data_IF_786000904257
#
_entry.id   IF_786000904257
#
_cell.length_a   1.000
_cell.length_b   1.000
_cell.length_c   1.000
_cell.angle_alpha   90.00
_cell.angle_beta   90.00
_cell.angle_gamma   90.00
#
_symmetry.space_group_name_H-M   'P 1'
#
loop_
_entity.id
_entity.type
_entity.pdbx_description
1 polymer ?
#
# COMPACT_ATOMS: atom_id res chain seq x y z
N UNK A 1 -15.40 -11.90 6.76
CA UNK A 1 -15.82 -12.82 5.41
C UNK A 1 -14.11 -13.38 4.88
N UNK A 2 -14.92 -14.35 4.51
CA UNK A 2 -14.03 -15.81 3.92
C UNK A 2 -12.52 -14.87 2.73
N UNK A 3 -11.72 -15.32 3.11
CA UNK A 3 -10.68 -14.35 1.72
C UNK A 3 -10.93 -15.19 1.23
N UNK A 4 -11.15 -14.02 -0.57
CA UNK A 4 -11.34 -14.56 -1.40
C UNK A 4 -10.46 -15.81 -2.06
N UNK A 5 -10.47 -17.01 -2.81
CA UNK A 5 -9.87 -18.01 -3.21
C UNK A 5 -8.25 -17.38 -4.05
N UNK A 6 -7.10 -17.75 -3.21
CA UNK A 6 -5.82 -16.95 -4.08
C UNK A 6 -4.95 -18.67 -4.30
N UNK A 7 -4.53 -17.83 -6.15
CA UNK A 7 -3.75 -18.62 -6.54
C UNK A 7 -2.16 -18.76 -6.61
N UNK A 8 -1.37 -19.50 -6.51
CA UNK A 8 -0.02 -19.49 -7.09
C UNK A 8 -0.33 -20.01 -8.68
N UNK A 9 0.35 -18.84 -9.21
CA UNK A 9 0.04 -18.94 -10.83
C UNK A 9 1.62 -18.02 -11.51
N UNK A 10 2.00 -18.30 -12.56
CA UNK A 10 2.82 -18.42 -13.44
C UNK A 10 2.31 -16.73 -14.30
N UNK A 11 2.70 -15.54 -14.34
CA UNK A 11 2.55 -14.58 -14.90
C UNK A 11 3.75 -13.82 -16.04
N UNK A 12 2.94 -13.85 -17.02
CA UNK A 12 3.52 -12.82 -18.02
C UNK A 12 4.26 -11.65 -17.73
N UNK A 13 5.06 -11.13 -17.58
CA UNK A 13 5.24 -9.62 -17.21
C UNK A 13 5.32 -9.28 -18.90
N UNK A 14 4.37 -8.00 -19.28
CA UNK A 14 4.12 -7.01 -19.95
C UNK A 14 4.88 -6.01 -20.33
N UNK A 15 5.41 -5.89 -19.03
CA UNK A 15 6.14 -4.34 -19.11
C UNK A 15 6.94 -4.38 -17.40
N UNK A 16 8.04 -3.54 -17.84
CA UNK A 16 8.57 -3.36 -16.69
C UNK A 16 9.24 -1.99 -17.30
N UNK A 17 9.18 -0.86 -15.82
CA UNK A 17 9.50 0.57 -16.31
C UNK A 17 9.92 1.28 -14.64
N UNK A 18 11.28 2.10 -14.91
CA UNK A 18 11.37 3.08 -13.83
C UNK A 18 10.61 4.12 -14.14
N UNK A 19 9.91 4.41 -12.68
CA UNK A 19 8.67 5.95 -12.73
C UNK A 19 9.35 6.74 -12.04
N UNK A 20 9.99 5.97 -10.77
CA UNK A 20 10.93 7.33 -10.29
C UNK A 20 11.89 7.04 -9.99
N UNK A 21 13.54 7.31 -9.64
CA UNK A 21 14.56 7.01 -9.60
C UNK A 21 14.73 5.87 -8.32
N UNK A 22 14.58 4.67 -8.78
CA UNK A 22 14.97 3.48 -7.75
C UNK A 22 13.66 2.85 -7.77
N UNK A 23 12.43 3.49 -8.59
CA UNK A 23 11.01 2.94 -8.26
C UNK A 23 10.64 2.26 -9.27
N UNK A 24 10.04 1.04 -9.92
CA UNK A 24 9.88 0.45 -10.92
C UNK A 24 8.09 -0.19 -10.75
N UNK A 25 7.45 0.32 -11.60
CA UNK A 25 6.60 -0.18 -12.12
C UNK A 25 6.19 -1.27 -12.93
N UNK A 26 5.91 -2.64 -12.59
CA UNK A 26 6.06 -4.01 -13.35
C UNK A 26 4.63 -4.33 -13.52
N UNK A 27 3.83 -4.48 -14.79
CA UNK A 27 2.62 -5.15 -15.50
C UNK A 27 2.62 -6.51 -15.57
N UNK A 28 1.97 -7.15 -14.91
CA UNK A 28 1.62 -8.35 -14.64
C UNK A 28 0.27 -9.14 -15.51
N UNK A 29 0.50 -9.84 -16.55
CA UNK A 29 -0.67 -10.41 -16.86
C UNK A 29 -0.74 -12.23 -16.47
N UNK A 30 -2.38 -11.99 -16.00
CA UNK A 30 -2.84 -13.25 -14.98
C UNK A 30 -3.05 -14.25 -16.06
N UNK A 31 -2.98 -15.42 -15.65
CA UNK A 31 -4.07 -16.37 -16.84
C UNK A 31 -5.35 -16.18 -16.69
N UNK A 32 -6.12 -16.75 -17.44
CA UNK A 32 -7.40 -16.51 -17.37
C UNK A 32 -8.26 -17.34 -16.08
N UNK A 33 -9.29 -16.46 -15.59
CA UNK A 33 -10.26 -17.14 -14.32
C UNK A 33 -9.15 -16.63 -13.24
N UNK A 34 -7.92 -16.35 -13.12
CA UNK A 34 -7.82 -15.81 -11.84
C UNK A 34 -8.40 -14.71 -11.10
N UNK A 35 -8.76 -15.15 -10.06
CA UNK A 35 -9.26 -14.25 -9.26
C UNK A 35 -8.62 -12.86 -8.93
N UNK A 36 -9.58 -11.75 -9.48
CA UNK A 36 -9.59 -10.16 -8.98
C UNK A 36 -9.42 -9.92 -8.16
N UNK A 37 -8.09 -9.13 -7.64
CA UNK A 37 -7.59 -8.31 -6.75
C UNK A 37 -8.88 -7.34 -6.26
N UNK A 38 -9.26 -6.93 -5.07
CA UNK A 38 -9.61 -6.21 -4.35
C UNK A 38 -8.71 -4.89 -3.98
N UNK A 39 -8.74 -3.03 -4.19
CA UNK A 39 -7.96 -2.17 -3.70
C UNK A 39 -7.31 -2.88 -2.16
N UNK A 40 -6.27 -2.38 -2.11
CA UNK A 40 -5.72 -2.61 -0.64
C UNK A 40 -5.16 -4.13 -0.37
N UNK A 41 -5.69 -5.00 -1.31
CA UNK A 41 -4.68 -6.63 -0.94
C UNK A 41 -3.27 -6.13 -1.92
N UNK A 42 -2.65 -7.43 -1.74
CA UNK A 42 -1.00 -7.44 -2.18
C UNK A 42 -1.16 -8.76 -2.66
N UNK A 43 -0.24 -9.00 -3.31
CA UNK A 43 0.52 -10.19 -4.03
C UNK A 43 1.82 -10.47 -3.27
N UNK A 44 2.25 -11.97 -2.97
CA UNK A 44 3.40 -12.44 -2.94
C UNK A 44 4.37 -12.73 -4.14
N UNK A 45 5.54 -11.80 -4.27
CA UNK A 45 6.19 -12.08 -5.87
C UNK A 45 7.03 -13.02 -5.44
N UNK A 46 7.63 -13.95 -6.35
CA UNK A 46 8.85 -14.74 -6.50
C UNK A 46 9.69 -14.32 -7.45
N UNK A 47 11.03 -13.47 -6.40
CA UNK A 47 11.64 -12.74 -7.42
C UNK A 47 12.83 -13.00 -8.53
N UNK A 48 13.17 -14.90 -8.39
CA UNK A 48 13.41 -15.01 -9.41
C UNK A 48 13.21 -16.41 -9.60
N UNK A 49 13.79 -17.22 -10.56
CA UNK A 49 13.29 -18.56 -10.95
C UNK A 49 14.69 -19.42 -10.32
N UNK A 50 15.34 -18.60 -9.23
CA UNK A 50 16.90 -19.14 -8.57
C UNK A 50 16.66 -19.57 -7.25
N UNK A 51 17.67 -20.43 -6.50
CA UNK A 51 17.30 -21.07 -5.61
C UNK A 51 17.12 -19.43 -4.12
N UNK A 52 17.97 -18.71 -5.04
CA UNK A 52 18.07 -17.85 -4.35
C UNK A 52 17.51 -15.81 -4.80
N UNK A 53 16.48 -15.43 -4.24
CA UNK A 53 16.52 -15.12 -2.59
C UNK A 53 15.44 -16.43 -2.73
N UNK A 54 15.16 -17.28 -1.43
CA UNK A 54 14.18 -18.11 -1.56
C UNK A 54 12.67 -17.21 -0.85
N UNK A 55 12.60 -16.46 -0.15
CA UNK A 55 11.46 -15.58 0.46
C UNK A 55 10.75 -14.98 -0.46
N UNK A 56 9.46 -15.21 -0.77
CA UNK A 56 8.64 -14.42 -1.90
C UNK A 56 8.50 -12.75 -1.22
N UNK A 57 8.27 -11.85 -2.00
CA UNK A 57 8.28 -10.47 -1.67
C UNK A 57 6.65 -10.07 -1.49
N UNK A 58 6.36 -9.34 -0.82
CA UNK A 58 4.91 -9.34 -0.78
C UNK A 58 4.66 -7.46 -1.44
N UNK A 59 3.98 -6.84 -2.25
CA UNK A 59 3.26 -6.09 -2.95
C UNK A 59 2.31 -5.91 -3.21
N UNK A 60 1.54 -4.48 -2.36
CA UNK A 60 0.23 -3.74 -2.61
C UNK A 60 -0.04 -4.01 -4.62
N UNK A 61 -0.92 -4.29 -4.68
CA UNK A 61 -1.53 -4.37 -5.97
C UNK A 61 -1.95 -2.57 -5.82
N UNK A 62 -1.03 -2.27 -7.12
CA UNK A 62 -1.27 -0.97 -7.28
C UNK A 62 -2.46 -0.22 -8.43
N UNK A 63 -2.51 -1.08 -9.29
CA UNK A 63 -3.69 -1.01 -10.07
C UNK A 63 -3.82 -2.69 -10.75
N UNK A 64 -5.39 -2.48 -10.89
CA UNK A 64 -5.99 -4.23 -12.03
C UNK A 64 -6.91 -3.82 -13.45
N UNK A 65 -6.73 -3.92 -14.38
CA UNK A 65 -7.29 -3.82 -15.21
C UNK A 65 -7.38 -4.70 -16.27
N UNK A 66 -8.36 -5.15 -16.68
CA UNK A 66 -8.43 -6.35 -17.82
C UNK A 66 -7.58 -7.68 -17.89
N UNK A 67 -7.42 -8.44 -16.22
CA UNK A 67 -6.58 -9.62 -16.05
C UNK A 67 -5.21 -8.56 -16.28
N UNK A 68 -5.05 -7.04 -16.27
CA UNK A 68 -3.32 -6.45 -15.92
C UNK A 68 -3.25 -6.28 -14.59
N UNK A 69 -2.20 -7.07 -13.56
CA UNK A 69 -2.39 -6.36 -12.30
C UNK A 69 -0.68 -5.62 -11.74
N UNK A 70 -0.55 -4.47 -11.96
CA UNK A 70 0.34 -3.78 -11.61
C UNK A 70 0.52 -3.71 -10.63
N UNK A 71 2.32 -3.98 -9.65
CA UNK A 71 2.81 -3.51 -8.67
C UNK A 71 3.99 -2.69 -8.89
N UNK A 72 3.99 -1.57 -7.65
CA UNK A 72 4.80 -0.56 -7.85
C UNK A 72 6.06 -0.99 -6.65
N UNK A 73 7.35 -1.13 -6.23
CA UNK A 73 8.38 -1.14 -5.66
C UNK A 73 9.06 0.13 -5.48
N UNK A 74 9.95 0.21 -4.41
CA UNK A 74 11.55 0.25 -4.82
C UNK A 74 12.50 -0.70 -4.66
N UNK A 75 13.79 -0.06 -5.39
CA UNK A 75 15.04 -1.10 -5.43
C UNK A 75 15.46 -0.96 -4.02
N UNK A 76 15.19 -1.74 -2.98
CA UNK A 76 15.62 -1.81 -1.31
C UNK A 76 16.77 -2.64 -1.08
N UNK A 77 16.75 -3.80 -2.22
CA UNK A 77 17.83 -5.21 -1.79
C UNK A 77 17.79 -6.06 -2.89
N UNK A 78 18.19 -6.98 -2.77
CA UNK A 78 18.75 -8.33 -3.47
C UNK A 78 17.96 -8.45 -4.54
N UNK A 79 16.43 -8.84 -3.45
CA UNK A 79 15.19 -9.19 -4.67
C UNK A 79 14.25 -8.41 -5.06
N UNK A 80 14.63 -7.30 -5.44
CA UNK A 80 14.00 -5.84 -5.66
C UNK A 80 14.95 -5.67 -6.82
N UNK A 81 16.25 -5.81 -6.92
CA UNK A 81 16.80 -5.35 -7.68
C UNK A 81 16.82 -6.67 -8.96
N UNK A 82 16.78 -7.73 -8.59
CA UNK A 82 16.62 -8.67 -9.64
C UNK A 82 14.98 -8.52 -10.22
N UNK A 83 13.96 -7.67 -9.58
CA UNK A 83 12.68 -7.73 -9.99
C UNK A 83 12.80 -6.83 -11.33
N UNK A 84 13.78 -5.38 -10.87
CA UNK A 84 13.77 -4.31 -11.79
C UNK A 84 14.82 -4.39 -12.33
N UNK A 85 15.49 -6.14 -12.67
CA UNK A 85 16.05 -6.31 -14.39
C UNK A 85 15.37 -7.28 -15.14
N UNK A 86 13.58 -7.38 -14.54
CA UNK A 86 13.26 -8.08 -15.49
C UNK A 86 12.68 -8.00 -16.66
N UNK A 87 12.90 -8.09 -17.81
CA UNK A 87 12.56 -7.54 -18.85
C UNK A 87 10.86 -8.51 -19.42
N UNK A 88 10.13 -7.60 -20.62
CA UNK A 88 8.76 -7.79 -21.09
C UNK A 88 8.81 -9.46 -21.33
N UNK A 89 7.84 -10.10 -21.50
CA UNK A 89 7.79 -11.66 -22.02
C UNK A 89 8.34 -12.61 -20.82
N UNK A 90 8.93 -11.93 -19.72
CA UNK A 90 9.56 -12.91 -18.84
C UNK A 90 8.28 -13.53 -17.69
N UNK A 91 8.47 -14.46 -17.59
CA UNK A 91 7.28 -15.42 -16.46
C UNK A 91 7.75 -15.42 -15.17
N UNK A 92 6.80 -14.71 -14.66
CA UNK A 92 6.70 -14.30 -12.96
C UNK A 92 5.99 -15.13 -12.06
N UNK A 93 6.55 -15.54 -10.82
CA UNK A 93 5.34 -16.42 -10.23
C UNK A 93 4.98 -15.34 -9.26
N UNK A 94 3.61 -15.67 -9.28
CA UNK A 94 3.44 -14.94 -7.44
C UNK A 94 2.09 -15.59 -7.30
N UNK A 95 1.36 -15.59 -5.75
CA UNK A 95 0.83 -15.89 -5.10
C UNK A 95 -0.42 -14.93 -4.50
N UNK A 96 -1.59 -14.98 -4.77
CA UNK A 96 -2.49 -14.01 -4.45
C UNK A 96 -3.99 -14.09 -5.40
N UNK A 97 -4.92 -12.97 -4.82
CA UNK A 97 -4.50 -12.32 -4.18
C UNK A 97 -4.58 -12.49 -2.51
N UNK A 98 -3.74 -11.39 -1.86
CA UNK A 98 -3.67 -11.86 -0.60
C UNK A 98 -3.97 -10.46 0.32
N UNK A 99 -4.92 -10.94 1.62
CA UNK A 99 -5.63 -10.16 2.61
C UNK A 99 -6.62 -9.37 2.37
N UNK A 100 -7.16 -8.52 3.35
CA UNK A 100 -8.24 -7.80 3.08
C UNK A 100 -7.56 -6.44 2.77
N UNK A 101 -8.34 -6.00 1.60
CA UNK A 101 -8.94 -5.06 0.69
C UNK A 101 -8.91 -3.50 2.01
N UNK A 102 -9.49 -1.94 1.63
CA UNK A 102 -9.95 -1.27 1.65
C UNK A 102 -11.70 -1.77 2.44
N UNK A 103 -12.35 -1.27 3.55
CA UNK A 103 -13.73 -1.39 3.65
C UNK A 103 -14.04 -0.18 2.60
N UNK A 104 -15.12 -0.40 2.01
CA UNK A 104 -15.62 0.65 0.49
C UNK A 104 -16.94 0.42 0.99
N UNK A 105 -17.43 0.15 2.05
CA UNK A 105 -19.01 0.01 2.70
C UNK A 105 -19.02 1.34 3.41
N UNK A 106 -20.51 2.39 3.42
CA UNK A 106 -20.82 3.49 3.92
C UNK A 106 -20.62 4.27 3.06
N UNK A 107 -20.99 5.73 3.41
CA UNK A 107 -21.57 6.75 2.45
C UNK A 107 -20.22 7.86 2.41
N UNK A 108 -19.77 8.85 1.08
CA UNK A 108 -19.25 10.23 1.50
C UNK A 108 -17.90 9.89 1.23
N UNK A 109 -17.20 10.89 0.56
CA UNK A 109 -15.92 10.34 -0.60
C UNK A 109 -14.97 9.81 0.62
N UNK A 110 -13.93 9.66 -0.36
CA UNK A 110 -12.37 9.01 0.11
C UNK A 110 -11.55 10.75 0.43
N UNK A 111 -10.80 10.74 1.31
CA UNK A 111 -9.70 11.58 1.97
C UNK A 111 -8.06 10.68 1.80
N UNK A 112 -7.58 10.56 0.69
CA UNK A 112 -6.42 9.45 0.77
C UNK A 112 -5.11 10.29 1.48
N UNK A 113 -4.64 9.80 2.24
CA UNK A 113 -3.28 10.46 2.81
C UNK A 113 -1.67 9.36 3.22
N UNK A 114 -0.82 9.97 2.19
CA UNK A 114 0.08 9.39 2.04
C UNK A 114 1.39 9.46 1.82
N UNK A 115 2.00 8.43 2.53
CA UNK A 115 3.90 8.93 2.40
C UNK A 115 4.84 8.38 1.34
N UNK A 116 5.49 9.06 0.62
CA UNK A 116 6.22 8.26 0.00
C UNK A 116 5.88 7.09 -0.85
N UNK A 117 6.75 6.29 -1.16
CA UNK A 117 6.09 5.36 -1.61
C UNK A 117 4.87 4.25 -1.40
N UNK A 118 3.96 4.45 -0.15
CA UNK A 118 3.02 3.84 0.40
C UNK A 118 1.89 4.44 -0.33
N UNK A 119 2.05 5.38 -1.07
CA UNK A 119 1.06 6.27 -1.82
C UNK A 119 0.40 5.48 -3.26
N UNK A 120 1.79 4.60 -3.60
CA UNK A 120 1.40 3.88 -4.90
C UNK A 120 0.05 2.90 -4.76
N UNK A 121 -0.13 2.04 -3.74
CA UNK A 121 -1.10 1.39 -3.38
C UNK A 121 -2.72 1.93 -3.62
N UNK A 122 -2.88 3.69 -3.37
CA UNK A 122 -3.73 4.42 -3.63
C UNK A 122 -4.48 4.53 -5.32
N UNK A 123 -3.87 3.88 -6.31
CA UNK A 123 -4.13 4.46 -7.61
C UNK A 123 -5.53 3.07 -7.99
N UNK A 124 -5.75 2.12 -7.31
CA UNK A 124 -6.24 1.08 -7.37
C UNK A 124 -7.29 1.49 -6.51
N UNK A 125 -7.67 2.01 -5.26
CA UNK A 125 -8.73 3.02 -4.45
C UNK A 125 -9.13 4.17 -5.50
N UNK A 126 -8.45 4.62 -6.27
CA UNK A 126 -8.76 6.14 -6.67
C UNK A 126 -9.81 5.39 -8.20
N UNK A 127 -9.16 4.79 -8.68
CA UNK A 127 -9.87 4.23 -9.95
C UNK A 127 -11.77 3.29 -8.83
N UNK A 128 -11.35 3.28 -8.17
CA UNK A 128 -12.66 2.31 -7.13
C UNK A 128 -13.51 3.05 -6.55
N UNK A 129 -13.15 4.38 -5.87
CA UNK A 129 -14.31 5.05 -5.23
C UNK A 129 -14.37 6.82 -5.22
N UNK A 130 -15.37 7.32 -4.98
CA UNK A 130 -15.05 8.82 -4.92
C UNK A 130 -13.97 9.64 -4.01
N UNK A 131 -13.40 9.96 -4.42
CA UNK A 131 -12.47 10.88 -3.82
C UNK A 131 -12.37 12.58 -3.72
N UNK A 132 -12.56 13.30 -2.54
CA UNK A 132 -12.57 14.42 -2.43
C UNK A 132 -11.05 14.89 -2.12
N UNK A 133 -9.87 14.55 -1.67
CA UNK A 133 -8.64 14.88 -1.87
C UNK A 133 -7.51 14.04 -1.66
N UNK A 134 -6.44 14.42 -1.86
CA UNK A 134 -5.28 13.42 -1.66
C UNK A 134 -4.26 13.93 -1.20
N UNK A 135 -3.72 13.68 -0.25
CA UNK A 135 -2.81 14.77 0.66
C UNK A 135 -1.25 13.74 0.62
N UNK A 136 -0.53 14.41 -0.22
CA UNK A 136 1.22 13.04 -0.29
C UNK A 136 1.88 13.77 0.41
N UNK A 137 2.70 13.41 1.23
CA UNK A 137 3.92 13.25 1.74
C UNK A 137 5.45 12.70 1.15
N UNK A 138 6.94 13.67 1.13
CA UNK A 138 8.38 12.77 0.71
C UNK A 138 8.93 13.35 1.44
N UNK A 139 10.21 12.78 1.23
CA UNK A 139 11.68 13.67 1.79
C UNK A 139 11.78 14.90 0.73
N UNK A 140 11.21 14.32 -0.94
CA UNK A 140 11.55 15.32 -1.76
C UNK A 140 10.72 15.01 -3.08
N UNK A 141 10.37 15.67 -3.59
CA UNK A 141 9.37 15.78 -5.06
C UNK A 141 9.67 14.43 -6.01
N UNK A 142 11.03 13.86 -6.29
CA UNK A 142 11.64 12.97 -6.79
C UNK A 142 11.09 11.76 -5.99
N UNK A 143 10.40 11.50 -4.97
CA UNK A 143 9.91 10.14 -4.14
C UNK A 143 8.71 10.58 -3.91
N UNK A 144 7.34 11.84 -4.25
CA UNK A 144 6.40 11.78 -4.49
C UNK A 144 5.56 10.80 -5.75
N UNK A 145 5.11 9.93 -5.20
CA UNK A 145 4.75 8.66 -6.48
C UNK A 145 3.27 9.49 -7.39
N UNK A 146 3.69 9.34 -8.89
CA UNK A 146 2.45 9.83 -9.23
C UNK A 146 1.11 9.03 -9.70
N UNK A 147 -0.16 9.88 -9.10
CA UNK A 147 -0.98 9.19 -9.31
C UNK A 147 -1.81 9.94 -10.45
N UNK A 148 -2.65 8.87 -11.16
CA UNK A 148 -3.76 9.73 -11.91
C UNK A 148 -5.36 9.73 -11.03
N UNK A 149 -5.35 10.88 -10.91
CA UNK A 149 -6.81 11.63 -10.58
C UNK A 149 -7.18 12.99 -10.99
N UNK A 150 -8.36 13.03 -10.36
CA UNK A 150 -9.29 14.16 -10.77
C UNK A 150 -9.70 15.39 -9.37
N UNK A 151 -9.67 14.52 -8.52
CA UNK A 151 -9.80 14.92 -7.11
C UNK A 151 -7.99 16.01 -6.80
N UNK A 152 -8.38 17.29 -6.34
CA UNK A 152 -7.40 18.17 -5.61
C UNK A 152 -5.87 17.13 -5.03
N UNK A 153 -4.94 17.82 -5.35
CA UNK A 153 -3.51 16.77 -4.80
C UNK A 153 -2.89 17.93 -4.18
N UNK A 154 -2.63 18.21 -2.68
CA UNK A 154 -1.97 18.95 -2.32
C UNK A 154 -0.40 17.99 -1.88
N UNK A 155 0.48 18.67 -1.73
CA UNK A 155 1.32 17.52 -1.14
C UNK A 155 2.86 18.39 -0.17
N UNK A 156 3.70 18.19 0.28
CA UNK A 156 4.23 18.50 1.38
C UNK A 156 5.92 17.81 0.95
N UNK A 157 6.92 17.98 1.21
CA UNK A 157 8.02 17.61 0.96
C UNK A 157 9.18 18.31 2.06
N UNK A 158 9.89 17.55 2.46
CA UNK A 158 10.79 18.09 4.04
C UNK A 158 11.44 18.96 3.34
N UNK A 159 12.24 18.63 1.87
CA UNK A 159 13.39 19.79 1.33
C UNK A 159 12.51 20.63 0.62
N UNK A 160 11.02 21.02 0.25
CA UNK A 160 10.51 21.70 -0.46
C UNK A 160 10.35 22.41 -1.44
N UNK A 161 11.10 21.17 -2.32
CA UNK A 161 11.21 21.09 -3.64
C UNK A 161 9.81 20.35 -4.43
N UNK A 162 8.87 20.40 -3.58
CA UNK A 162 6.89 19.95 -4.09
C UNK A 162 6.25 20.59 -2.71
N UNK A 163 5.17 21.61 -3.61
CA UNK A 163 3.99 21.79 -2.62
C UNK A 163 4.75 22.94 -1.40
N UNK A 164 4.40 22.47 -0.19
CA UNK A 164 4.68 22.82 1.05
C UNK A 164 5.88 22.09 1.31
N UNK A 165 7.04 23.37 1.68
CA UNK A 165 8.36 22.70 2.89
C UNK A 165 7.78 22.07 4.06
N UNK A 166 7.90 21.18 4.13
CA UNK A 166 7.54 20.49 5.70
C UNK A 166 7.36 19.00 5.61
N UNK A 167 6.47 18.62 6.76
CA UNK A 167 6.02 17.26 7.11
C UNK A 167 4.50 17.14 6.83
N UNK A 168 4.26 16.15 5.81
CA UNK A 168 2.60 15.93 5.85
C UNK A 168 1.63 16.77 6.48
N UNK A 169 1.62 16.46 7.87
CA UNK A 169 0.67 16.71 9.33
C UNK A 169 0.56 18.32 9.16
N UNK A 170 1.55 19.14 8.14
CA UNK A 170 1.74 20.91 8.44
C UNK A 170 0.54 20.95 7.45
N UNK A 171 0.04 20.36 6.64
CA UNK A 171 -0.62 20.89 5.47
C UNK A 171 -2.23 20.00 5.98
N UNK A 172 -1.82 19.48 7.34
CA UNK A 172 -3.66 18.46 7.22
C UNK A 172 -4.68 19.64 8.40
N UNK A 173 -4.95 20.66 7.52
CA UNK A 173 -5.96 21.32 7.78
C UNK A 173 -7.54 21.49 8.16
N UNK A 174 -8.45 21.61 8.54
CA UNK A 174 -9.90 21.26 8.91
C UNK A 174 -10.54 21.31 7.37
N UNK A 175 -10.01 22.10 6.81
CA UNK A 175 -10.67 22.59 4.91
C UNK A 175 -10.16 20.93 4.19
N UNK A 176 -8.98 20.74 4.55
CA UNK A 176 -8.85 19.18 3.47
C UNK A 176 -9.54 18.03 4.07
N UNK A 177 -9.61 18.20 5.42
CA UNK A 177 -10.54 16.91 5.94
C UNK A 177 -12.21 17.06 5.89
N UNK A 178 -12.87 17.81 5.71
CA UNK A 178 -14.48 18.23 5.47
C UNK A 178 -14.82 17.48 4.80
N UNK A 179 -15.66 16.81 5.16
CA UNK A 179 -16.81 16.59 4.15
C UNK A 179 -16.10 14.71 4.34
N UNK A 180 -14.75 14.70 4.78
CA UNK A 180 -14.80 13.00 4.33
C UNK A 180 -15.48 11.96 4.94
N UNK A 181 -15.97 11.22 4.37
CA UNK A 181 -16.92 9.94 4.70
C UNK A 181 -16.17 9.07 5.16
N UNK A 182 -14.87 8.89 4.48
CA UNK A 182 -13.29 7.56 4.76
C UNK A 182 -11.97 8.20 4.75
N UNK A 183 -10.96 7.88 5.29
CA UNK A 183 -9.86 8.48 5.32
C UNK A 183 -8.80 7.42 5.24
N UNK A 184 -7.93 7.33 4.07
CA UNK A 184 -7.35 6.41 3.86
C UNK A 184 -5.84 6.90 4.04
N UNK A 185 -4.97 5.85 5.01
CA UNK A 185 -3.37 6.45 5.50
C UNK A 185 -2.74 5.04 4.84
N UNK A 186 -1.55 5.41 4.12
CA UNK A 186 -0.63 4.20 4.01
C UNK A 186 0.87 5.24 4.11
N UNK A 187 1.74 4.68 4.46
CA UNK A 187 3.32 5.59 4.73
C UNK A 187 4.01 4.55 5.48
N UNK A 188 5.13 5.16 5.80
CA UNK A 188 5.89 4.70 7.02
C UNK A 188 5.59 4.96 8.05
N UNK A 189 5.70 4.29 9.25
CA UNK A 189 4.69 4.12 10.16
C UNK A 189 5.25 5.34 11.38
N UNK A 190 6.13 6.10 11.31
CA UNK A 190 6.39 7.03 11.96
C UNK A 190 5.13 8.08 11.67
N UNK A 191 5.03 8.31 10.33
CA UNK A 191 4.00 9.37 9.17
C UNK A 191 3.01 9.39 9.96
N UNK A 192 2.54 7.73 9.96
CA UNK A 192 0.92 7.21 9.77
C UNK A 192 0.78 7.80 11.25
N UNK A 193 1.78 7.30 12.27
CA UNK A 193 1.71 7.76 13.38
C UNK A 193 1.31 8.85 13.82
N UNK A 194 2.06 9.94 13.49
CA UNK A 194 1.66 11.28 13.50
C UNK A 194 0.67 12.37 12.83
N UNK A 195 0.35 11.34 11.53
CA UNK A 195 -1.19 11.91 10.82
C UNK A 195 -2.29 10.95 11.96
N UNK A 196 -2.66 9.81 12.62
CA UNK A 196 -3.13 9.62 13.45
C UNK A 196 -3.48 10.64 14.69
N UNK A 197 -2.03 11.04 15.22
CA UNK A 197 -2.20 11.83 16.39
C UNK A 197 -2.64 13.14 16.27
N UNK A 198 -2.57 13.15 14.98
CA UNK A 198 -2.93 14.95 14.45
C UNK A 198 -4.22 15.24 13.91
N UNK A 199 -5.24 13.65 13.37
CA UNK A 199 -6.25 14.00 13.32
C UNK A 199 -7.11 14.09 14.29
N UNK A 200 -8.60 14.81 14.11
CA UNK A 200 -9.55 14.97 15.25
C UNK A 200 -10.07 13.95 15.55
N UNK A 201 -10.07 13.57 16.94
CA UNK A 201 -10.86 12.17 17.48
C UNK A 201 -12.05 11.99 16.62
N UNK A 202 -13.23 13.07 16.45
CA UNK A 202 -14.47 12.37 15.95
C UNK A 202 -14.06 11.73 15.00
N UNK A 203 -13.01 12.36 13.68
CA UNK A 203 -12.44 11.37 12.14
C UNK A 203 -12.09 10.11 12.74
N UNK A 204 -11.07 9.63 13.63
CA UNK A 204 -10.49 8.52 13.73
C UNK A 204 -11.41 7.30 13.50
N UNK A 205 -13.25 6.94 13.54
CA UNK A 205 -13.52 6.55 13.49
C UNK A 205 -13.83 5.72 12.16
N UNK A 206 -13.27 6.91 11.29
CA UNK A 206 -13.46 6.30 8.74
C UNK A 206 -12.02 6.28 8.84
N UNK A 207 -11.16 5.99 9.69
CA UNK A 207 -9.43 6.21 9.20
C UNK A 207 -9.23 4.55 9.04
N UNK A 208 -9.20 4.38 8.19
CA UNK A 208 -8.32 3.32 7.23
C UNK A 208 -7.05 2.98 7.38
N UNK A 209 -5.71 2.32 7.63
CA UNK A 209 -4.61 2.40 7.77
C UNK A 209 -4.17 0.91 7.03
N UNK A 210 -3.84 0.87 5.58
CA UNK A 210 -2.84 0.08 5.30
C UNK A 210 -1.17 0.35 5.93
N UNK A 211 -0.92 -1.21 6.28
CA UNK A 211 0.15 -1.23 6.96
C UNK A 211 1.29 -2.32 6.82
N UNK A 212 2.49 -2.16 7.04
CA UNK A 212 3.75 -3.14 6.24
C UNK A 212 4.36 -3.75 7.26
N UNK A 213 4.55 -4.74 6.94
CA UNK A 213 5.07 -5.78 8.13
C UNK A 213 6.02 -6.49 7.41
N UNK A 214 7.36 -7.63 7.79
CA UNK A 214 7.83 -8.13 7.09
C UNK A 214 7.12 -9.45 7.15
N UNK A 215 7.22 -10.09 5.76
CA UNK A 215 6.34 -11.14 5.64
C UNK A 215 6.88 -12.45 4.82
N UNK A 216 7.10 -13.94 6.16
CA UNK A 216 7.93 -14.60 5.17
C UNK A 216 6.66 -15.47 4.16
N UNK A 217 5.25 -16.35 4.88
CA UNK A 217 4.69 -17.03 4.37
C UNK A 217 3.32 -15.84 3.27
N UNK A 218 3.02 -15.08 3.83
CA UNK A 218 1.76 -14.58 3.32
C UNK A 218 0.25 -14.84 3.42
N UNK A 219 0.12 -16.08 4.25
CA UNK A 219 -0.78 -17.03 4.50
C UNK A 219 -0.96 -17.11 6.05
N UNK A 220 -0.59 -16.39 7.00
CA UNK A 220 -0.98 -16.28 8.36
C UNK A 220 -0.45 -17.61 9.06
N UNK A 221 0.34 -18.37 8.86
CA UNK A 221 1.19 -19.67 9.17
C UNK A 221 2.25 -19.22 10.43
N UNK A 222 3.15 -18.58 9.39
CA UNK A 222 4.33 -18.42 10.34
C UNK A 222 4.31 -16.71 11.58
N UNK A 223 3.35 -16.58 11.66
CA UNK A 223 3.06 -15.38 12.00
C UNK A 223 4.19 -14.05 12.16
N UNK A 224 4.98 -14.35 11.44
CA UNK A 224 6.22 -12.67 11.42
C UNK A 224 5.79 -11.85 11.13
N UNK A 225 4.35 -11.23 10.50
CA UNK A 225 3.60 -10.24 10.08
C UNK A 225 3.00 -9.58 11.22
N UNK A 226 3.19 -9.94 12.54
CA UNK A 226 1.92 -10.03 13.47
C UNK A 226 2.40 -8.51 14.11
N UNK A 227 1.28 -7.20 14.13
CA UNK A 227 1.21 -5.97 14.40
C UNK A 227 0.61 -6.05 16.02
N UNK A 228 0.82 -5.26 16.75
CA UNK A 228 -0.02 -4.97 17.71
C UNK A 228 -1.05 -4.55 17.93
N UNK A 229 -1.98 -4.53 18.84
CA UNK A 229 -3.56 -4.44 18.67
C UNK A 229 -3.78 -3.68 19.89
N UNK A 230 -5.09 -3.25 19.79
CA UNK A 230 -5.92 -2.94 21.42
C UNK A 230 -7.12 -4.07 21.32
N UNK A 231 -7.62 -4.37 22.57
CA UNK A 231 -6.71 -4.36 24.09
C UNK A 231 -5.81 -5.08 24.08
N UNK A 232 -5.32 -5.25 23.18
CA UNK A 232 -4.02 -5.78 23.63
C UNK A 232 -4.14 -7.66 22.91
N UNK A 233 -2.58 -8.20 22.64
CA UNK A 233 -2.57 -9.03 21.25
C UNK A 233 -1.73 -8.89 20.54
N UNK A 234 -2.04 -9.66 18.82
CA UNK A 234 -1.58 -9.26 17.52
C UNK A 234 -2.32 -9.73 16.65
N UNK A 235 -2.39 -8.97 15.25
CA UNK A 235 -3.31 -9.30 14.45
C UNK A 235 -2.06 -9.40 13.30
N UNK A 236 -2.47 -10.56 12.10
CA UNK A 236 -1.45 -10.66 11.43
C UNK A 236 -1.79 -9.63 10.33
N UNK A 237 -0.73 -9.03 9.12
CA UNK A 237 -0.95 -8.01 8.55
C UNK A 237 -1.66 -9.00 7.04
N UNK A 238 -0.81 -10.27 6.94
CA UNK A 238 -1.45 -10.87 5.60
C UNK A 238 -2.76 -11.37 5.99
N UNK A 239 -3.18 -11.77 7.11
CA UNK A 239 -5.04 -12.54 6.50
C UNK A 239 -5.45 -11.83 7.54
N UNK A 240 -5.65 -10.75 8.32
CA UNK A 240 -6.22 -10.09 9.00
C UNK A 240 -6.11 -8.75 8.85
N UNK A 241 -5.15 -8.20 8.20
CA UNK A 241 -4.87 -6.95 7.09
C UNK A 241 -4.79 -6.98 5.19
N UNK A 242 -3.59 -6.08 5.16
CA UNK A 242 -2.95 -5.29 5.67
C UNK A 242 -3.55 -4.18 5.83
N UNK A 243 -5.07 -4.11 5.75
CA UNK A 243 -6.05 -2.87 5.49
C UNK A 243 -6.59 -2.97 7.11
N UNK A 244 -6.52 -1.88 8.08
CA UNK A 244 -6.98 -2.60 9.44
C UNK A 244 -7.57 -0.94 9.68
N UNK A 245 -8.79 -1.13 10.54
CA UNK A 245 -9.16 0.23 11.07
C UNK A 245 -8.33 0.85 12.17
N UNK A 246 -7.80 2.53 12.07
CA UNK A 246 -6.86 2.89 12.87
C UNK A 246 -7.11 2.67 14.24
N UNK A 247 -8.41 2.59 14.70
CA UNK A 247 -8.51 2.81 16.36
C UNK A 247 -8.04 1.01 16.75
N UNK A 248 -8.32 -0.32 15.88
CA UNK A 248 -7.37 -1.03 16.42
C UNK A 248 -6.35 -1.21 16.72
N UNK A 249 -5.35 -0.45 15.71
CA UNK A 249 -3.85 -0.57 16.03
C UNK A 249 -3.36 -0.14 17.54
N UNK A 250 -2.47 -0.34 17.79
CA UNK A 250 -1.69 -0.25 19.06
C UNK A 250 0.13 0.60 18.88
N UNK A 251 -0.74 1.89 18.42
CA UNK A 251 0.44 2.79 17.63
C UNK A 251 1.82 2.76 18.32
N UNK A 252 1.81 2.78 19.71
CA UNK A 252 2.93 2.82 20.84
C UNK A 252 3.64 1.82 20.51
N UNK A 253 3.24 0.56 20.92
CA UNK A 253 3.59 -0.70 21.13
C UNK A 253 4.24 -0.93 19.77
N UNK A 254 3.72 -0.80 18.40
CA UNK A 254 3.99 -1.23 17.38
C UNK A 254 5.24 -0.67 16.79
N UNK A 255 5.76 1.03 17.05
CA UNK A 255 6.80 1.57 17.02
C UNK A 255 7.82 1.26 17.83
N UNK A 256 7.39 0.67 19.38
CA UNK A 256 8.52 0.32 19.96
C UNK A 256 9.07 -1.29 19.27
N UNK A 257 8.11 -1.93 18.74
CA UNK A 257 8.73 -2.86 17.91
C UNK A 257 9.36 -2.94 16.89
N UNK A 258 9.94 -1.93 16.21
CA UNK A 258 10.80 -1.39 15.30
C UNK A 258 10.71 -2.46 13.73
N UNK A 259 9.36 -2.53 13.70
CA UNK A 259 9.51 -3.35 12.55
C UNK A 259 8.83 -2.12 10.99
#
# INVERSE_FOLDING_TARGET
MKQPPSVDCACQVLSSREILPGVFSVHLQLPPGSPAPHPGQFVQVEPSRGVFPVTRRPFTVNSFRSGVLEIVFDVVGRGTALMASIEAGFEMRILGPLGKGWDMSGDGPWILIGGGLGAAGFQFLLDTVECSGVVLGARSASRLVPLKTRCPVITATEDGSSGTRGLITSILGEDVLEGAGHIALCGPLAMMDAVWKALPPELRSIVQVSTESRMGCGWGVCEGCSIPVHPGGYMKCCTDGPVFRGEVIDWDRWKEAGV
#
